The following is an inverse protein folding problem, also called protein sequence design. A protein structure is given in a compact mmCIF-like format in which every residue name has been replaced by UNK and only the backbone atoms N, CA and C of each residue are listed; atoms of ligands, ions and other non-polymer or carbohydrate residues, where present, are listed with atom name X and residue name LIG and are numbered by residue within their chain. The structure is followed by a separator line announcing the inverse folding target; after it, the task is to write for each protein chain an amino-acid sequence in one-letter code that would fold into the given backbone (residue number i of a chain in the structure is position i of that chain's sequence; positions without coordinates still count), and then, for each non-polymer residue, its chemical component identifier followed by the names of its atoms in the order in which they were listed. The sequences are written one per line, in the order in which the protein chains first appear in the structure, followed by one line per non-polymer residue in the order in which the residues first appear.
data_IF_876713434544
#
_entry.id   IF_876713434544
#
_cell.length_a   1.000
_cell.length_b   1.000
_cell.length_c   1.000
_cell.angle_alpha   90.00
_cell.angle_beta   90.00
_cell.angle_gamma   90.00
#
_symmetry.space_group_name_H-M   'P 1'
#
loop_
_entity.id
_entity.type
_entity.pdbx_description
1 polymer ?
#
# COMPACT_ATOMS: atom_id res chain seq x y z
N UNK A 1 7.69 27.57 -32.32
CA UNK A 1 7.35 26.82 -31.48
C UNK A 1 6.76 28.19 -30.33
N UNK A 2 5.70 27.79 -30.05
CA UNK A 2 5.37 28.94 -28.20
C UNK A 2 5.79 28.95 -27.34
N UNK A 3 6.65 30.21 -27.17
CA UNK A 3 6.91 30.31 -25.65
C UNK A 3 6.16 30.67 -24.71
N UNK A 4 6.44 30.26 -23.59
CA UNK A 4 5.58 30.31 -22.28
C UNK A 4 6.43 30.94 -21.54
N UNK A 5 6.35 32.47 -21.10
CA UNK A 5 7.50 33.20 -20.09
C UNK A 5 6.98 33.24 -18.81
N UNK A 6 7.29 32.40 -17.34
CA UNK A 6 7.03 32.28 -15.82
C UNK A 6 7.91 33.60 -15.62
N UNK A 7 7.21 34.17 -14.86
CA UNK A 7 7.16 35.07 -13.49
C UNK A 7 7.95 34.11 -12.29
N UNK A 8 9.48 34.52 -11.68
CA UNK A 8 9.80 33.55 -10.58
C UNK A 8 10.31 35.18 -9.81
N UNK A 9 9.46 34.75 -8.45
CA UNK A 9 9.88 35.87 -7.30
C UNK A 9 10.81 35.23 -7.06
N UNK A 10 11.66 36.43 -6.48
CA UNK A 10 13.24 36.37 -6.21
C UNK A 10 13.25 35.16 -4.91
N UNK A 11 12.04 35.02 -3.80
CA UNK A 11 12.31 34.21 -2.89
C UNK A 11 12.43 32.52 -3.93
N UNK A 12 11.94 32.38 -4.76
CA UNK A 12 11.27 31.07 -5.29
C UNK A 12 12.44 30.45 -6.43
N UNK A 13 13.53 31.58 -6.05
CA UNK A 13 15.37 31.53 -7.29
C UNK A 13 16.04 29.89 -6.94
N UNK A 14 15.95 30.16 -5.06
CA UNK A 14 16.78 28.96 -5.18
C UNK A 14 16.05 27.66 -5.29
N UNK A 15 14.53 27.18 -5.38
CA UNK A 15 13.88 26.47 -5.53
C UNK A 15 14.33 25.69 -7.27
N UNK A 16 14.43 26.51 -7.43
CA UNK A 16 14.84 26.67 -9.32
C UNK A 16 16.19 26.05 -10.21
N UNK A 17 17.56 26.71 -8.68
CA UNK A 17 18.23 26.24 -8.79
C UNK A 17 18.29 24.97 -8.09
N UNK A 18 17.99 24.68 -7.38
CA UNK A 18 18.05 23.77 -6.66
C UNK A 18 17.51 22.05 -7.77
N UNK A 19 16.32 22.44 -8.63
CA UNK A 19 15.56 21.71 -9.10
C UNK A 19 16.63 21.50 -10.47
N UNK A 20 17.23 22.81 -11.05
CA UNK A 20 18.19 22.43 -12.22
C UNK A 20 19.56 21.57 -11.52
N UNK A 21 19.91 21.55 -10.37
CA UNK A 21 21.12 20.72 -10.13
C UNK A 21 20.90 19.00 -9.90
N UNK A 22 19.39 18.91 -9.22
CA UNK A 22 18.97 17.29 -9.12
C UNK A 22 18.88 17.17 -10.54
N UNK A 23 18.13 17.60 -11.92
CA UNK A 23 17.98 16.80 -12.75
C UNK A 23 18.08 17.20 -14.12
N UNK A 24 19.87 17.39 -13.91
CA UNK A 24 20.78 17.53 -14.97
C UNK A 24 20.97 18.86 -15.92
N UNK A 25 20.18 19.88 -15.32
CA UNK A 25 20.07 21.20 -15.75
C UNK A 25 19.39 21.57 -16.81
N UNK A 26 18.32 21.01 -17.64
CA UNK A 26 16.97 21.32 -17.85
C UNK A 26 16.18 21.50 -17.67
N UNK A 27 16.20 22.59 -17.04
CA UNK A 27 15.20 23.49 -16.59
C UNK A 27 13.85 23.40 -16.98
N UNK A 28 13.58 23.59 -18.37
CA UNK A 28 11.97 23.87 -19.10
C UNK A 28 11.69 21.95 -19.07
N UNK A 29 12.18 21.31 -19.22
CA UNK A 29 12.13 19.68 -18.89
C UNK A 29 11.81 19.52 -17.83
N UNK A 30 12.13 20.19 -16.89
CA UNK A 30 12.29 19.50 -15.37
C UNK A 30 10.19 20.29 -14.62
N UNK A 31 10.47 21.80 -14.95
CA UNK A 31 8.72 22.38 -14.99
C UNK A 31 8.02 21.96 -15.54
N UNK A 32 8.19 21.13 -17.18
CA UNK A 32 6.93 20.60 -18.06
C UNK A 32 6.93 19.35 -17.33
N UNK A 33 8.22 18.06 -17.06
CA UNK A 33 7.61 17.39 -16.00
C UNK A 33 7.08 17.44 -14.56
N UNK A 34 6.93 18.58 -13.77
CA UNK A 34 6.39 18.61 -12.45
C UNK A 34 5.02 19.52 -12.52
N UNK A 35 5.41 19.94 -14.04
CA UNK A 35 3.53 20.25 -13.86
C UNK A 35 2.48 19.20 -14.68
N UNK A 36 3.51 18.30 -15.57
CA UNK A 36 2.35 17.08 -16.12
C UNK A 36 1.92 16.31 -14.61
N UNK A 37 3.01 15.77 -14.14
CA UNK A 37 2.67 15.27 -12.87
C UNK A 37 1.96 15.58 -11.82
N UNK A 38 1.46 17.22 -11.58
CA UNK A 38 0.95 18.13 -11.13
C UNK A 38 -0.75 17.59 -11.39
N UNK A 39 -0.62 18.06 -12.82
CA UNK A 39 -2.36 17.55 -13.60
C UNK A 39 -2.69 16.39 -13.17
N UNK A 40 -1.74 15.54 -13.72
CA UNK A 40 -1.88 13.98 -13.35
C UNK A 40 -2.77 13.98 -12.34
N UNK A 41 -1.97 14.43 -10.95
CA UNK A 41 -2.32 13.79 -9.78
C UNK A 41 -4.03 14.75 -9.65
N UNK A 42 -4.15 15.91 -9.77
CA UNK A 42 -5.39 16.99 -9.72
C UNK A 42 -6.41 16.04 -10.19
N UNK A 43 -6.31 15.77 -11.26
CA UNK A 43 -7.35 15.20 -12.56
C UNK A 43 -7.45 13.17 -11.86
N UNK A 44 -6.60 12.66 -10.76
CA UNK A 44 -6.96 11.75 -10.81
C UNK A 44 -7.72 11.88 -9.51
N UNK A 45 -7.33 12.83 -8.35
CA UNK A 45 -8.52 13.13 -7.40
C UNK A 45 -9.72 13.22 -7.49
N UNK A 46 -10.07 14.43 -8.75
CA UNK A 46 -11.19 14.56 -9.22
C UNK A 46 -12.07 13.47 -9.48
N UNK A 47 -11.19 12.06 -10.10
CA UNK A 47 -11.36 10.62 -10.11
C UNK A 47 -11.65 9.81 -8.87
N UNK A 48 -11.42 10.05 -8.18
CA UNK A 48 -11.21 9.52 -6.34
C UNK A 48 -9.91 8.93 -6.70
N UNK A 49 -9.00 8.83 -7.24
CA UNK A 49 -7.57 8.45 -7.47
C UNK A 49 -6.71 9.02 -6.08
N UNK A 50 -6.12 8.54 -4.96
CA UNK A 50 -5.75 8.99 -3.86
C UNK A 50 -3.94 8.38 -4.32
N UNK A 51 -2.89 8.99 -3.83
CA UNK A 51 -1.40 8.66 -4.02
C UNK A 51 -1.53 7.63 -2.29
N UNK A 52 -1.12 6.50 -2.35
CA UNK A 52 -1.33 5.86 -1.30
C UNK A 52 0.14 4.96 -1.02
N UNK A 53 0.50 5.57 -0.05
CA UNK A 53 1.93 4.70 0.52
C UNK A 53 1.81 3.69 1.29
N UNK A 54 2.02 3.11 1.38
CA UNK A 54 2.45 1.55 1.88
C UNK A 54 3.55 1.02 1.96
N UNK A 55 3.69 -0.07 3.59
CA UNK A 55 4.81 -0.51 3.63
C UNK A 55 4.95 -2.08 3.41
N UNK A 56 5.89 -2.16 2.83
CA UNK A 56 6.04 -4.07 2.50
C UNK A 56 7.29 -4.55 2.73
N UNK A 57 7.48 -5.38 3.01
CA UNK A 57 8.46 -6.46 3.85
C UNK A 57 8.62 -6.79 5.45
N UNK A 58 9.32 -7.34 5.98
CA UNK A 58 9.63 -7.91 7.21
C UNK A 58 9.53 -6.68 8.10
N UNK A 59 9.64 -6.60 9.45
CA UNK A 59 9.51 -5.88 10.42
C UNK A 59 9.62 -4.37 9.83
N UNK A 60 10.43 -3.14 10.03
CA UNK A 60 10.40 -1.86 9.44
C UNK A 60 10.28 -1.87 8.19
N UNK A 61 10.19 -2.79 7.03
CA UNK A 61 9.69 -2.89 6.04
C UNK A 61 10.35 -1.49 5.12
N UNK A 62 9.98 -1.60 3.91
CA UNK A 62 10.67 -0.39 2.63
C UNK A 62 8.82 0.23 2.50
N UNK A 63 8.81 1.59 2.23
CA UNK A 63 7.83 2.06 1.90
C UNK A 63 7.69 2.51 0.34
N UNK A 64 6.55 1.35 -0.01
CA UNK A 64 6.07 2.17 -1.70
C UNK A 64 4.72 2.30 -1.87
N UNK A 65 5.12 3.63 -3.40
CA UNK A 65 4.04 4.48 -3.29
C UNK A 65 2.98 4.05 -4.74
N UNK A 66 2.06 4.54 -4.71
CA UNK A 66 1.41 4.07 -6.20
C UNK A 66 0.25 5.34 -6.21
N UNK A 67 -0.48 5.09 -7.15
CA UNK A 67 -1.66 6.00 -7.45
C UNK A 67 -3.06 5.14 -7.81
N UNK A 68 -4.16 4.98 -6.88
CA UNK A 68 -5.02 4.40 -6.94
C UNK A 68 -6.31 4.61 -5.44
N UNK A 69 -7.23 3.74 -5.85
CA UNK A 69 -8.41 4.37 -4.96
C UNK A 69 -8.14 2.36 -4.48
N UNK A 70 -9.35 2.73 -3.23
CA UNK A 70 -9.42 1.35 -2.22
C UNK A 70 -10.59 1.02 -2.31
N UNK A 71 -10.86 -0.65 -3.17
CA UNK A 71 -11.95 -1.39 -3.80
C UNK A 71 -12.52 -1.95 -2.78
N UNK A 72 -11.95 -2.41 -1.74
CA UNK A 72 -12.42 -3.27 -0.73
C UNK A 72 -11.16 -3.31 0.84
N UNK A 73 -11.63 -3.81 1.70
CA UNK A 73 -10.53 -4.01 2.99
C UNK A 73 -11.42 -5.47 3.60
N UNK A 74 -10.20 -6.10 3.79
CA UNK A 74 -10.86 -7.39 4.68
C UNK A 74 -9.62 -7.60 6.20
N UNK A 75 -10.26 -7.76 7.01
CA UNK A 75 -9.71 -7.94 8.08
C UNK A 75 -10.05 -9.17 8.85
N UNK A 76 -8.73 -10.39 9.05
CA UNK A 76 -9.33 -11.18 9.76
C UNK A 76 -8.11 -11.76 11.01
N UNK A 77 -8.79 -12.04 12.34
CA UNK A 77 -8.01 -12.57 13.57
C UNK A 77 -8.24 -14.16 13.22
N UNK A 78 -6.53 -15.06 13.22
CA UNK A 78 -6.92 -15.95 14.07
C UNK A 78 -6.25 -16.58 15.13
N UNK A 79 -5.86 -17.56 15.54
CA UNK A 79 -5.61 -17.79 17.33
C UNK A 79 -4.09 -17.19 17.47
N UNK A 80 -3.45 -16.77 16.06
CA UNK A 80 -1.70 -16.53 16.55
C UNK A 80 -1.28 -15.68 15.73
N UNK A 81 -1.91 -14.45 14.81
CA UNK A 81 -2.16 -13.98 13.96
C UNK A 81 -3.19 -13.06 13.67
N UNK A 82 -2.82 -11.82 13.13
CA UNK A 82 -4.35 -10.41 12.93
C UNK A 82 -3.69 -10.38 10.93
N UNK A 83 -4.47 -10.64 10.08
CA UNK A 83 -4.32 -10.31 8.79
C UNK A 83 -5.08 -9.30 8.25
N UNK A 84 -4.50 -8.11 7.86
CA UNK A 84 -5.74 -7.34 6.70
C UNK A 84 -5.14 -7.50 5.16
N UNK A 85 -6.34 -7.28 4.22
CA UNK A 85 -6.03 -7.48 3.27
C UNK A 85 -6.27 -6.20 3.10
N UNK A 86 -6.46 -5.32 1.41
CA UNK A 86 -6.96 -4.18 0.93
C UNK A 86 -6.33 -4.31 -0.34
N UNK A 87 -7.34 -4.28 -1.39
CA UNK A 87 -7.61 -4.26 -2.69
C UNK A 87 -7.63 -3.25 -3.05
N UNK A 88 -6.43 -2.26 -4.26
CA UNK A 88 -6.64 -0.92 -4.89
C UNK A 88 -6.89 -1.51 -6.04
N UNK A 89 -7.60 -0.15 -6.55
CA UNK A 89 -7.81 -0.64 -8.07
C UNK A 89 -6.52 0.66 -8.61
N UNK A 90 -5.72 0.86 -9.38
CA UNK A 90 -4.45 1.76 -10.03
C UNK A 90 -5.01 2.51 -10.68
N UNK A 91 -4.83 3.65 -11.12
CA UNK A 91 -5.07 4.46 -12.51
C UNK A 91 -4.82 4.12 -14.07
N UNK A 92 -3.99 2.72 -13.57
CA UNK A 92 -3.77 2.32 -15.15
C UNK A 92 -4.81 0.77 -15.29
N UNK A 93 -5.57 0.37 -14.23
CA UNK A 93 -6.83 -0.55 -14.18
C UNK A 93 -6.77 -2.03 -13.97
N UNK A 94 -4.87 -1.31 -13.06
CA UNK A 94 -4.03 -2.84 -12.28
C UNK A 94 -5.09 -2.98 -10.95
N UNK A 95 -5.32 -4.07 -10.24
CA UNK A 95 -5.40 -4.62 -9.21
C UNK A 95 -3.86 -4.28 -8.41
N UNK A 96 -4.18 -3.77 -7.37
CA UNK A 96 -3.10 -4.02 -6.11
C UNK A 96 -3.53 -4.32 -4.92
N UNK A 97 -2.65 -5.33 -4.48
CA UNK A 97 -3.33 -6.42 -3.42
C UNK A 97 -2.18 -6.06 -2.28
N UNK A 98 -2.34 -5.61 -1.00
CA UNK A 98 -1.45 -5.14 0.14
C UNK A 98 -2.09 -5.97 0.89
N UNK A 99 -0.94 -6.92 1.89
CA UNK A 99 -1.65 -7.85 2.70
C UNK A 99 -0.68 -7.80 3.89
N UNK A 100 -0.66 -7.88 4.98
CA UNK A 100 -0.71 -6.80 6.64
C UNK A 100 -0.59 -8.25 6.88
N UNK A 101 0.65 -8.75 8.29
CA UNK A 101 0.27 -9.70 8.81
C UNK A 101 1.20 -9.37 10.10
N UNK A 102 0.51 -9.55 11.09
CA UNK A 102 1.35 -9.16 12.56
C UNK A 102 2.03 -10.27 12.82
N UNK A 103 3.06 -9.99 13.96
CA UNK A 103 3.83 -11.16 14.49
C UNK A 103 2.80 -12.32 14.58
N UNK A 104 3.54 -13.33 14.43
CA UNK A 104 3.14 -14.94 14.99
C UNK A 104 4.01 -15.30 16.58
N UNK A 105 3.19 -15.83 17.72
CA UNK A 105 3.90 -15.57 18.97
C UNK A 105 3.54 -17.16 18.70
N UNK A 106 4.96 -17.92 18.29
CA UNK A 106 5.39 -19.27 18.31
C UNK A 106 5.46 -20.03 19.87
N UNK A 107 4.63 -20.68 20.72
CA UNK A 107 4.76 -21.35 21.43
C UNK A 107 5.33 -22.89 21.40
N UNK A 108 6.71 -23.07 21.26
CA UNK A 108 7.08 -24.74 21.46
C UNK A 108 6.58 -25.26 22.38
N UNK A 109 6.47 -26.24 22.53
CA UNK A 109 5.97 -27.35 23.73
C UNK A 109 6.89 -27.69 23.75
N UNK A 110 7.70 -27.92 25.11
CA UNK A 110 8.98 -28.84 24.75
C UNK A 110 8.89 -30.21 24.90
N UNK A 111 9.77 -31.03 24.01
CA UNK A 111 9.45 -32.50 23.64
C UNK A 111 8.82 -33.31 24.44
N UNK A 112 8.26 -33.16 25.37
CA UNK A 112 7.45 -34.28 25.87
C UNK A 112 6.45 -33.83 26.35
N UNK A 113 5.73 -33.60 25.48
CA UNK A 113 4.31 -33.39 25.06
C UNK A 113 2.90 -33.63 26.04
N UNK A 114 3.46 -33.82 27.26
CA UNK A 114 2.38 -33.97 28.74
C UNK A 114 2.68 -32.84 29.38
N UNK A 115 1.77 -31.35 28.93
CA UNK A 115 0.69 -30.92 29.65
C UNK A 115 0.19 -31.48 30.90
N UNK A 116 0.63 -31.73 32.09
CA UNK A 116 -0.32 -32.36 33.25
C UNK A 116 0.05 -31.68 34.52
N UNK A 117 -0.35 -30.63 35.12
CA UNK A 117 0.06 -30.08 36.36
C UNK A 117 0.46 -28.65 36.22
N UNK A 118 -0.33 -27.58 36.66
CA UNK A 118 0.05 -26.50 37.28
C UNK A 118 1.68 -25.80 37.40
N UNK A 119 2.23 -26.84 38.01
CA UNK A 119 3.79 -26.29 38.60
C UNK A 119 4.86 -26.28 37.00
N UNK A 120 4.22 -26.98 35.85
CA UNK A 120 4.91 -26.79 34.82
C UNK A 120 5.20 -25.36 34.47
N UNK A 121 4.47 -24.30 34.55
CA UNK A 121 4.51 -23.31 34.18
C UNK A 121 5.40 -22.33 34.21
N UNK A 122 6.29 -22.93 34.80
CA UNK A 122 7.61 -21.96 35.28
C UNK A 122 9.06 -23.08 35.33
N UNK A 123 9.34 -23.53 34.50
CA UNK A 123 10.17 -23.99 33.24
C UNK A 123 11.01 -23.49 32.53
N UNK A 124 12.20 -22.95 32.91
CA UNK A 124 13.05 -22.48 32.37
C UNK A 124 13.29 -22.50 30.72
N UNK A 125 12.67 -23.80 30.29
CA UNK A 125 13.28 -24.48 28.91
C UNK A 125 11.74 -23.83 27.93
N UNK A 126 10.81 -23.33 28.45
CA UNK A 126 9.97 -22.69 27.19
C UNK A 126 10.35 -21.39 26.66
N UNK A 127 10.90 -22.04 25.50
CA UNK A 127 11.17 -21.27 24.28
C UNK A 127 10.30 -20.62 23.49
N UNK A 128 10.02 -19.33 23.45
CA UNK A 128 8.93 -18.34 22.95
C UNK A 128 9.28 -17.90 21.79
N UNK A 129 9.05 -17.99 20.58
CA UNK A 129 9.30 -16.94 19.74
C UNK A 129 8.59 -16.05 18.97
N UNK A 130 9.10 -15.29 18.43
CA UNK A 130 7.89 -14.41 17.47
C UNK A 130 8.13 -14.30 15.72
N UNK A 131 7.86 -14.21 15.27
CA UNK A 131 8.06 -14.14 13.80
C UNK A 131 7.86 -12.58 13.69
N UNK A 132 8.68 -12.37 12.79
CA UNK A 132 8.67 -10.46 12.47
C UNK A 132 7.10 -10.39 11.41
N UNK A 133 6.32 -9.22 12.12
CA UNK A 133 5.12 -8.93 11.05
C UNK A 133 5.49 -8.53 9.66
N UNK A 134 4.86 -8.91 8.90
CA UNK A 134 5.26 -9.03 7.12
C UNK A 134 4.33 -8.18 6.57
N UNK A 135 4.54 -7.44 5.43
CA UNK A 135 3.37 -7.00 4.66
C UNK A 135 4.27 -7.39 3.54
N UNK A 136 3.20 -7.50 2.27
CA UNK A 136 3.13 -7.75 1.13
C UNK A 136 2.76 -6.98 -0.12
N UNK A 137 3.24 -6.47 -1.31
CA UNK A 137 2.28 -5.77 -2.24
C UNK A 137 2.61 -6.26 -3.68
N UNK A 138 1.67 -7.10 -4.15
CA UNK A 138 1.15 -7.69 -5.43
C UNK A 138 0.66 -6.94 -6.54
N UNK A 139 0.80 -6.74 -7.67
CA UNK A 139 0.16 -6.02 -8.77
C UNK A 139 -0.14 -7.35 -9.80
N UNK A 140 -1.33 -7.27 -9.82
CA UNK A 140 -2.37 -8.20 -10.96
C UNK A 140 -3.44 -7.21 -12.02
N UNK A 141 -3.38 -7.81 -13.08
CA UNK A 141 -3.72 -7.52 -14.52
C UNK A 141 -5.00 -7.61 -14.54
N UNK A 142 -5.92 -8.80 -13.93
CA UNK A 142 -7.01 -9.21 -14.03
C UNK A 142 -7.62 -10.14 -12.39
N UNK A 143 -9.18 -10.17 -12.78
CA UNK A 143 -9.77 -10.83 -11.64
C UNK A 143 -9.76 -11.97 -11.27
N UNK A 144 -8.95 -12.72 -12.65
CA UNK A 144 -8.96 -14.31 -12.51
C UNK A 144 -7.71 -14.66 -11.58
N UNK A 145 -6.70 -13.64 -11.66
CA UNK A 145 -5.61 -13.67 -10.82
C UNK A 145 -5.70 -13.02 -9.70
N UNK A 146 -6.22 -12.31 -9.09
CA UNK A 146 -6.79 -12.05 -8.02
C UNK A 146 -7.44 -12.30 -7.61
N UNK A 147 -8.28 -13.51 -7.81
CA UNK A 147 -9.05 -14.61 -6.90
C UNK A 147 -8.16 -15.58 -6.47
N UNK A 148 -6.90 -15.57 -6.86
CA UNK A 148 -5.77 -16.82 -6.68
C UNK A 148 -4.94 -16.14 -5.85
N UNK A 149 -5.32 -14.78 -5.49
CA UNK A 149 -4.22 -14.22 -4.13
C UNK A 149 -5.06 -13.27 -2.51
N UNK A 150 -6.14 -13.39 -2.78
CA UNK A 150 -6.78 -12.85 -1.44
C UNK A 150 -8.10 -14.01 -1.31
N UNK A 151 -8.44 -13.86 0.00
CA UNK A 151 -9.68 -14.52 0.56
C UNK A 151 -10.95 -14.58 -0.62
N UNK A 152 -11.50 -15.67 -0.76
CA UNK A 152 -13.13 -15.47 -1.36
C UNK A 152 -14.16 -14.27 -1.24
N UNK A 153 -14.25 -14.30 0.63
CA UNK A 153 -14.89 -12.61 1.31
C UNK A 153 -14.50 -11.84 0.19
N UNK A 154 -13.32 -11.08 0.67
CA UNK A 154 -12.82 -10.24 -0.36
C UNK A 154 -12.62 -10.04 -1.79
N UNK A 155 -12.52 -11.41 -2.51
CA UNK A 155 -12.78 -11.38 -4.14
C UNK A 155 -14.20 -10.78 -4.25
N UNK A 156 -15.21 -11.00 -3.32
CA UNK A 156 -16.65 -11.28 -3.48
C UNK A 156 -17.09 -9.67 -3.53
N UNK A 157 -16.43 -8.91 -2.76
CA UNK A 157 -16.53 -7.44 -2.38
C UNK A 157 -16.09 -6.85 -3.09
N UNK A 158 -14.63 -6.77 -3.62
CA UNK A 158 -13.92 -6.51 -5.06
C UNK A 158 -14.59 -6.58 -6.54
N UNK A 159 -15.45 -7.86 -6.69
CA UNK A 159 -16.21 -8.14 -7.60
C UNK A 159 -17.09 -7.23 -7.76
N UNK A 160 -17.84 -6.85 -6.52
CA UNK A 160 -19.04 -6.14 -6.30
C UNK A 160 -19.02 -4.60 -6.63
N UNK A 161 -17.66 -4.48 -6.28
CA UNK A 161 -17.03 -2.89 -6.28
C UNK A 161 -16.46 -2.20 -7.55
N UNK A 162 -16.19 -3.31 -8.37
CA UNK A 162 -15.27 -2.57 -9.45
C UNK A 162 -15.87 -2.09 -10.74
N UNK A 163 -17.64 -2.44 -10.80
CA UNK A 163 -18.32 -1.72 -11.57
C UNK A 163 -19.46 -0.49 -11.44
N UNK A 164 -18.63 -0.06 -10.24
CA UNK A 164 -19.40 0.88 -9.45
C UNK A 164 -18.33 2.23 -9.53
N UNK A 165 -18.99 3.47 -9.87
CA UNK A 165 -18.05 4.97 -9.72
C UNK A 165 -17.34 5.03 -8.65
N UNK A 166 -16.46 5.24 -8.42
CA UNK A 166 -15.48 6.13 -7.41
C UNK A 166 -15.95 6.88 -6.43
N UNK A 167 -16.10 7.91 -7.47
CA UNK A 167 -17.02 8.76 -6.56
C UNK A 167 -18.91 9.12 -7.28
N UNK A 168 -20.18 9.12 -6.43
CA UNK A 168 -21.25 9.16 -6.79
C UNK A 168 -21.73 10.50 -6.50
N UNK A 169 -22.01 11.36 -7.53
CA UNK A 169 -22.41 13.08 -6.86
C UNK A 169 -24.12 12.84 -6.60
N UNK A 170 -24.08 13.09 -5.07
CA UNK A 170 -25.34 13.16 -4.76
C UNK A 170 -26.05 14.53 -4.75
N UNK A 171 -27.32 14.40 -5.74
CA UNK A 171 -27.96 15.82 -5.93
C UNK A 171 -28.96 15.80 -4.27
N UNK A 172 -28.17 16.36 -3.58
CA UNK A 172 -28.69 16.30 -2.12
C UNK A 172 -29.44 18.08 -1.63
#
# INVERSE_FOLDING_TARGET
MPNKTIYVADGDLPLFDRAQELTGGNLSATITRALRRRVELEEGKLEGYEEITVKVGPGSGRRQRFVGVLLAELGRSTKDRVEQFRVYRSRTGKFVVHAQRSAEVLWTAGPDGSAHGWRKHFSSDQQWGSTAPTATLDVVDSLDELRMKIPAELYDLVAAAVDQPVIEDLDI
#
